data_IF_309843617054
#
_entry.id   IF_309843617054
#
_cell.length_a   1.000
_cell.length_b   1.000
_cell.length_c   1.000
_cell.angle_alpha   90.00
_cell.angle_beta   90.00
_cell.angle_gamma   90.00
#
_symmetry.space_group_name_H-M   'P 1'
#
loop_
_entity.id
_entity.type
_entity.pdbx_description
1 polymer ?
#
# COMPACT_ATOMS: atom_id res chain seq x y z
N UNK A 1 27.65 10.65 -15.93
CA UNK A 1 26.78 11.79 -15.88
C UNK A 1 25.84 11.79 -15.31
N UNK A 2 25.43 12.17 -13.85
CA UNK A 2 23.69 12.04 -13.45
C UNK A 2 23.04 13.01 -14.27
N UNK A 3 22.17 12.30 -14.73
CA UNK A 3 21.05 12.97 -15.55
C UNK A 3 20.15 13.98 -14.49
N UNK A 4 20.16 15.06 -13.84
CA UNK A 4 19.24 15.55 -13.45
C UNK A 4 17.75 16.00 -14.05
N UNK A 5 16.85 15.35 -13.46
CA UNK A 5 15.24 15.48 -14.21
C UNK A 5 15.29 16.42 -14.07
N UNK A 6 14.32 17.38 -14.84
CA UNK A 6 13.72 18.42 -15.15
C UNK A 6 12.59 18.21 -13.99
N UNK A 7 12.61 19.00 -12.85
CA UNK A 7 11.50 19.12 -11.52
C UNK A 7 9.99 19.30 -12.87
N UNK A 8 9.35 17.85 -12.18
CA UNK A 8 7.99 17.72 -12.70
C UNK A 8 8.03 17.25 -14.03
N UNK A 9 8.75 16.35 -14.24
CA UNK A 9 8.45 15.18 -15.42
C UNK A 9 8.04 14.17 -14.63
N UNK A 10 7.12 12.91 -15.76
CA UNK A 10 6.78 11.92 -15.71
C UNK A 10 7.73 11.04 -15.73
N UNK A 11 8.03 10.35 -13.93
CA UNK A 11 8.56 9.24 -14.31
C UNK A 11 7.99 8.27 -13.27
N UNK A 12 8.19 6.96 -13.25
CA UNK A 12 8.24 6.06 -12.07
C UNK A 12 9.71 5.60 -11.46
N UNK A 13 9.55 5.26 -9.95
CA UNK A 13 11.11 4.65 -9.27
C UNK A 13 10.00 3.47 -8.50
N UNK A 14 11.10 2.33 -8.77
CA UNK A 14 11.10 1.24 -7.80
C UNK A 14 11.86 -0.18 -7.40
N UNK A 15 12.39 0.34 -6.18
CA UNK A 15 13.13 -0.81 -6.18
C UNK A 15 14.87 -0.93 -7.06
N UNK A 16 15.00 0.20 -7.54
CA UNK A 16 16.26 0.32 -8.56
C UNK A 16 15.84 0.50 -9.91
N UNK A 17 14.26 0.11 -10.24
CA UNK A 17 13.97 -0.02 -11.25
C UNK A 17 13.75 1.59 -11.74
N UNK A 18 14.24 2.60 -12.85
CA UNK A 18 13.67 3.70 -12.97
C UNK A 18 13.19 3.97 -14.55
N UNK A 19 11.48 4.47 -14.94
CA UNK A 19 11.33 4.44 -15.90
C UNK A 19 10.75 5.78 -16.18
N UNK A 20 11.31 6.44 -17.35
CA UNK A 20 10.82 7.66 -18.04
C UNK A 20 10.64 8.00 -19.24
N UNK A 21 10.57 8.92 -19.78
CA UNK A 21 9.62 9.16 -21.42
C UNK A 21 8.29 8.69 -21.38
N UNK A 22 7.10 9.08 -20.70
CA UNK A 22 6.25 8.70 -21.00
C UNK A 22 5.62 8.63 -21.93
N UNK A 23 4.83 7.55 -22.86
CA UNK A 23 4.62 7.70 -23.82
C UNK A 23 2.86 7.35 -23.96
N UNK A 24 2.04 6.76 -23.09
CA UNK A 24 0.94 6.64 -22.96
C UNK A 24 0.38 6.77 -21.64
N UNK A 25 -1.19 6.75 -21.02
CA UNK A 25 -1.26 6.98 -20.23
C UNK A 25 -3.07 6.42 -20.22
N UNK A 26 -3.20 4.97 -19.50
CA UNK A 26 -4.59 4.58 -19.38
C UNK A 26 -5.14 4.60 -18.00
N UNK A 27 -6.69 4.37 -18.01
CA UNK A 27 -7.34 4.19 -17.01
C UNK A 27 -7.97 2.79 -17.29
N UNK A 28 -7.67 1.87 -18.03
CA UNK A 28 -8.18 0.55 -18.41
C UNK A 28 -7.15 -0.28 -18.37
N UNK A 29 -7.83 -1.55 -17.24
CA UNK A 29 -6.20 -2.73 -17.09
C UNK A 29 -6.04 -3.17 -18.50
N UNK A 30 -6.95 -3.27 -19.02
CA UNK A 30 -6.91 -4.20 -20.57
C UNK A 30 -5.40 -3.62 -21.25
N UNK A 31 -4.68 -2.25 -21.09
CA UNK A 31 -3.76 -1.98 -21.61
C UNK A 31 -2.27 -2.56 -21.04
N UNK A 32 -2.62 -3.50 -20.05
CA UNK A 32 -1.45 -4.45 -19.38
C UNK A 32 -1.34 -5.68 -20.59
N UNK A 33 -1.90 -5.85 -21.23
CA UNK A 33 -2.42 -6.95 -22.09
C UNK A 33 -1.12 -6.85 -23.88
N UNK A 34 -0.82 -5.18 -23.74
CA UNK A 34 0.53 -5.21 -24.71
C UNK A 34 2.01 -6.13 -24.77
N UNK A 35 2.21 -6.42 -23.01
CA UNK A 35 3.23 -6.72 -22.84
C UNK A 35 4.58 -5.76 -22.38
N UNK A 36 4.23 -4.33 -23.04
CA UNK A 36 4.87 -3.29 -22.29
C UNK A 36 5.45 -2.93 -20.93
N UNK A 37 6.02 -2.09 -20.46
CA UNK A 37 6.35 -1.56 -19.24
C UNK A 37 5.59 -0.61 -19.21
N UNK A 38 4.58 -1.01 -18.04
CA UNK A 38 3.44 -0.07 -17.00
C UNK A 38 3.80 0.36 -15.60
N UNK A 39 3.93 1.62 -15.35
CA UNK A 39 3.77 1.67 -13.89
C UNK A 39 2.46 2.05 -13.51
N UNK A 40 1.83 1.40 -12.56
CA UNK A 40 0.65 1.29 -12.19
C UNK A 40 0.45 1.56 -11.08
N UNK A 41 -0.92 2.46 -10.26
CA UNK A 41 -1.61 2.31 -9.46
C UNK A 41 -2.96 2.29 -9.51
N UNK A 42 -3.51 1.76 -8.47
CA UNK A 42 -5.28 1.53 -7.85
C UNK A 42 -5.01 2.76 -6.81
N UNK A 43 -6.58 3.16 -6.46
CA UNK A 43 -7.18 3.62 -5.21
C UNK A 43 -7.70 2.55 -5.07
N UNK A 44 -8.16 2.48 -2.87
CA UNK A 44 -8.50 1.12 -2.36
C UNK A 44 -10.35 1.10 -3.17
N UNK A 45 -10.48 2.10 -3.86
CA UNK A 45 -12.02 2.19 -4.58
C UNK A 45 -11.94 1.24 -5.65
N UNK A 46 -11.32 1.28 -5.75
CA UNK A 46 -11.10 0.27 -7.73
C UNK A 46 -10.61 1.32 -8.92
N UNK A 47 -10.47 2.70 -8.63
CA UNK A 47 -9.70 3.22 -9.88
C UNK A 47 -8.51 2.71 -10.40
N UNK A 48 -8.69 2.18 -11.82
CA UNK A 48 -7.02 1.95 -11.71
C UNK A 48 -6.58 3.00 -12.71
N UNK A 49 -5.24 3.50 -13.13
CA UNK A 49 -4.29 4.50 -13.75
C UNK A 49 -3.03 3.56 -13.87
N UNK A 50 -2.37 3.85 -15.10
CA UNK A 50 -1.36 3.12 -15.51
C UNK A 50 -0.67 3.92 -16.57
N UNK A 51 0.63 4.30 -16.62
CA UNK A 51 1.46 5.43 -17.14
C UNK A 51 2.63 4.51 -17.90
N UNK A 52 2.05 4.42 -19.28
CA UNK A 52 3.39 3.61 -20.45
C UNK A 52 4.82 4.51 -20.32
N UNK A 53 5.93 3.91 -20.44
CA UNK A 53 7.16 4.75 -20.31
C UNK A 53 8.06 3.89 -21.46
N UNK A 54 8.70 4.62 -21.94
CA UNK A 54 9.67 4.39 -23.23
C UNK A 54 11.25 4.02 -22.94
N UNK A 55 11.66 4.63 -21.65
CA UNK A 55 12.94 4.32 -20.89
C UNK A 55 13.06 4.07 -19.99
N UNK A 56 13.64 2.70 -19.63
CA UNK A 56 13.79 1.64 -18.18
C UNK A 56 15.34 1.44 -18.07
N UNK A 57 15.92 1.58 -17.14
CA UNK A 57 17.17 1.39 -16.71
C UNK A 57 17.11 1.29 -14.80
N UNK A 58 18.06 0.58 -14.70
CA UNK A 58 18.24 0.42 -13.09
C UNK A 58 19.38 1.37 -13.00
N UNK A 59 18.78 2.53 -11.91
CA UNK A 59 19.35 3.13 -11.35
C UNK A 59 18.73 3.59 -9.95
N UNK A 60 19.47 4.24 -9.22
CA UNK A 60 19.19 4.81 -8.18
C UNK A 60 18.04 5.87 -8.24
N UNK A 61 17.21 6.48 -7.41
CA UNK A 61 16.13 7.91 -7.60
C UNK A 61 17.43 8.65 -7.85
N UNK A 62 16.68 9.34 -9.12
CA UNK A 62 17.22 10.50 -9.05
C UNK A 62 17.86 11.91 -7.89
N UNK A 63 18.85 12.56 -8.17
CA UNK A 63 19.43 13.58 -7.49
C UNK A 63 18.21 14.38 -7.09
N UNK A 64 17.02 14.97 -6.43
CA UNK A 64 16.39 16.27 -6.62
C UNK A 64 16.74 17.59 -5.84
N UNK A 65 16.52 19.00 -7.04
CA UNK A 65 17.02 20.02 -6.90
C UNK A 65 16.30 19.90 -5.46
N UNK A 66 16.46 21.31 -4.64
CA UNK A 66 15.87 21.46 -3.70
C UNK A 66 14.86 22.29 -3.77
N UNK A 67 13.50 21.64 -3.58
CA UNK A 67 12.19 22.64 -4.01
C UNK A 67 11.73 22.58 -2.53
N UNK A 68 10.32 23.87 -2.52
CA UNK A 68 10.06 23.79 -1.29
C UNK A 68 9.54 22.56 -0.46
N UNK A 69 9.98 22.56 0.63
CA UNK A 69 9.41 21.63 1.49
C UNK A 69 8.35 21.82 2.24
N UNK A 70 7.24 20.35 2.72
CA UNK A 70 5.91 20.93 3.52
C UNK A 70 6.30 21.41 4.32
N UNK A 71 5.38 22.55 4.31
CA UNK A 71 5.43 22.91 6.05
C UNK A 71 3.97 23.68 6.01
N UNK A 72 3.52 23.63 7.63
CA UNK A 72 2.23 23.88 8.19
C UNK A 72 2.01 22.82 8.80
N UNK A 73 0.82 22.42 9.60
CA UNK A 73 -0.20 21.83 10.39
C UNK A 73 -1.00 20.57 9.35
N UNK A 74 -0.82 19.81 9.41
CA UNK A 74 -1.67 18.38 8.63
C UNK A 74 -2.64 18.31 9.12
N UNK A 75 -4.37 18.37 8.69
CA UNK A 75 -5.11 17.95 9.33
C UNK A 75 -5.98 16.45 8.99
N UNK A 76 -6.23 16.42 10.13
CA UNK A 76 -7.33 15.13 10.00
C UNK A 76 -8.23 14.78 9.72
N UNK A 77 -9.27 13.77 8.87
CA UNK A 77 -10.78 13.71 8.57
C UNK A 77 -11.17 13.37 9.26
N UNK A 78 -10.89 13.04 10.71
CA UNK A 78 -11.60 12.48 11.78
C UNK A 78 -11.13 13.13 12.85
N UNK A 79 -11.58 13.75 14.35
CA UNK A 79 -11.27 13.89 15.39
C UNK A 79 -11.06 12.18 16.13
N UNK A 80 -10.26 12.16 17.22
CA UNK A 80 -9.72 11.43 18.05
C UNK A 80 -11.21 10.88 18.60
N UNK A 81 -12.33 11.44 19.02
CA UNK A 81 -13.63 11.23 19.82
C UNK A 81 -14.25 10.43 18.42
N UNK A 82 -14.47 10.84 17.25
CA UNK A 82 -15.03 10.44 16.11
C UNK A 82 -14.64 9.11 15.71
N UNK A 83 -13.04 9.03 15.75
CA UNK A 83 -12.30 7.97 15.59
C UNK A 83 -12.65 6.82 16.82
N UNK A 84 -12.44 7.09 17.86
CA UNK A 84 -13.19 6.21 18.76
C UNK A 84 -14.42 6.03 19.26
N UNK A 85 -15.44 6.33 18.08
CA UNK A 85 -16.75 6.26 18.27
C UNK A 85 -16.88 4.99 17.02
N UNK A 86 -15.99 5.46 15.74
CA UNK A 86 -15.97 4.43 14.65
C UNK A 86 -15.43 3.16 15.09
N UNK A 87 -14.65 2.92 16.12
CA UNK A 87 -13.91 1.58 16.20
C UNK A 87 -14.96 0.94 17.02
N UNK A 88 -15.69 1.26 18.02
CA UNK A 88 -16.44 0.65 18.91
C UNK A 88 -17.82 0.36 17.72
N UNK A 89 -18.35 1.14 16.62
CA UNK A 89 -19.33 0.59 15.79
C UNK A 89 -18.68 -0.70 15.03
N UNK A 90 -17.38 -0.50 14.87
CA UNK A 90 -16.53 -1.73 14.17
C UNK A 90 -16.81 -3.09 15.34
N UNK A 91 -16.53 -2.73 16.61
CA UNK A 91 -16.28 -3.36 17.36
C UNK A 91 -17.84 -4.19 18.02
N UNK A 92 -19.31 -3.55 17.47
CA UNK A 92 -20.43 -4.05 17.82
C UNK A 92 -20.70 -5.06 17.35
N UNK A 93 -20.44 -4.71 15.49
CA UNK A 93 -20.39 -5.44 14.07
C UNK A 93 -19.89 -6.55 14.16
N UNK A 94 -18.22 -6.64 14.87
CA UNK A 94 -17.82 -7.77 15.41
C UNK A 94 -18.52 -8.63 16.55
N UNK A 95 -19.10 -8.03 17.42
CA UNK A 95 -20.09 -9.10 18.15
C UNK A 95 -20.96 -9.95 17.88
N UNK A 96 -21.93 -8.74 16.86
CA UNK A 96 -22.68 -9.87 16.31
C UNK A 96 -22.16 -10.74 15.32
N UNK A 97 -20.88 -10.87 15.39
CA UNK A 97 -20.42 -12.32 14.22
C UNK A 97 -20.63 -11.86 12.85
N UNK A 98 -20.85 -10.33 12.57
CA UNK A 98 -20.94 -9.87 11.46
C UNK A 98 -19.43 -10.05 9.97
N UNK A 99 -18.29 -9.94 10.84
CA UNK A 99 -17.64 -9.66 10.82
C UNK A 99 -16.02 -9.91 11.83
N UNK A 100 -15.00 -10.66 11.63
CA UNK A 100 -13.92 -11.13 12.36
C UNK A 100 -13.02 -9.79 13.03
N UNK A 101 -12.30 -8.74 11.11
CA UNK A 101 -11.34 -7.53 11.52
C UNK A 101 -12.27 -6.56 10.56
N UNK A 102 -11.69 -5.79 10.68
CA UNK A 102 -12.03 -4.43 9.96
C UNK A 102 -10.88 -3.94 9.94
N UNK A 103 -10.47 -2.95 9.11
CA UNK A 103 -9.59 -2.22 9.34
C UNK A 103 -9.95 -0.40 9.05
N UNK A 104 -9.42 0.05 10.61
CA UNK A 104 -10.23 1.49 10.74
C UNK A 104 -9.59 2.15 9.99
N UNK A 105 -9.47 3.54 9.49
CA UNK A 105 -8.66 4.39 8.36
C UNK A 105 -9.02 5.67 8.67
N UNK A 106 -8.05 6.64 8.77
CA UNK A 106 -8.45 8.36 8.41
C UNK A 106 -7.18 8.69 7.64
N UNK A 107 -7.60 9.24 6.62
CA UNK A 107 -6.65 10.80 5.77
C UNK A 107 -6.56 11.59 6.81
N UNK A 108 -4.82 11.66 6.53
CA UNK A 108 -4.53 13.44 7.06
C UNK A 108 -4.21 14.23 5.86
N UNK A 109 -4.43 15.16 5.85
CA UNK A 109 -4.21 16.25 4.58
C UNK A 109 -3.45 17.66 4.83
N UNK A 110 -2.65 17.96 3.80
CA UNK A 110 -2.54 19.54 4.15
C UNK A 110 -2.19 20.57 2.54
N UNK A 111 -2.58 21.53 2.73
CA UNK A 111 -2.34 22.44 1.22
C UNK A 111 -1.46 22.96 1.07
N UNK A 112 -0.57 22.03 0.43
CA UNK A 112 1.05 22.33 -0.53
C UNK A 112 1.07 22.42 -1.80
N UNK A 113 1.57 23.15 -2.09
CA UNK A 113 2.33 23.49 -3.79
C UNK A 113 3.82 22.64 -3.79
N UNK A 114 4.29 22.06 -2.68
CA UNK A 114 5.43 21.62 -2.65
C UNK A 114 5.71 19.97 -3.65
N UNK A 115 6.64 19.58 -4.37
CA UNK A 115 6.35 18.29 -5.00
C UNK A 115 6.73 17.44 -4.27
N UNK A 116 6.56 15.52 -4.40
CA UNK A 116 6.43 14.63 -3.65
C UNK A 116 8.15 14.14 -3.67
N UNK A 117 8.74 14.57 -4.96
CA UNK A 117 10.11 13.82 -4.97
C UNK A 117 11.37 14.28 -3.93
N UNK A 118 11.09 15.79 -3.32
CA UNK A 118 11.64 15.71 -2.57
C UNK A 118 11.37 15.05 -1.19
N UNK A 119 10.26 14.57 -0.73
CA UNK A 119 9.57 14.00 0.17
C UNK A 119 9.87 12.31 0.02
N UNK A 120 9.59 12.00 -0.88
CA UNK A 120 10.08 10.71 -1.54
C UNK A 120 11.97 10.43 -1.44
N UNK A 121 12.78 11.19 -1.50
CA UNK A 121 14.10 11.45 -1.54
C UNK A 121 15.11 10.90 -0.12
N UNK A 122 14.14 12.17 0.76
CA UNK A 122 13.88 12.00 1.92
C UNK A 122 13.49 10.63 2.68
N UNK A 123 12.37 10.10 2.25
CA UNK A 123 11.98 8.85 2.75
C UNK A 123 12.90 7.80 2.45
N UNK A 124 13.60 7.63 1.35
CA UNK A 124 14.74 6.77 1.04
C UNK A 124 16.06 6.83 1.57
N UNK A 125 16.70 7.86 1.73
CA UNK A 125 17.42 8.47 3.32
C UNK A 125 16.91 7.90 4.39
N UNK A 126 16.15 8.51 4.83
CA UNK A 126 15.60 8.20 6.22
C UNK A 126 14.60 7.00 6.69
N UNK A 127 14.24 6.50 6.25
CA UNK A 127 13.04 5.16 6.43
C UNK A 127 13.33 4.27 4.63
N UNK A 128 14.16 3.96 4.75
CA UNK A 128 14.35 3.04 3.50
C UNK A 128 13.09 1.67 4.05
N UNK A 129 12.53 1.30 2.63
CA UNK A 129 11.45 0.53 2.89
C UNK A 129 11.66 -0.57 1.52
N UNK A 130 11.04 -1.88 1.44
CA UNK A 130 11.85 -2.93 0.41
C UNK A 130 10.73 -2.45 -0.73
N UNK A 131 9.37 -1.63 -0.51
CA UNK A 131 8.45 -1.55 -1.65
C UNK A 131 8.70 0.07 -1.65
N UNK A 132 9.55 0.44 -1.59
CA UNK A 132 9.41 2.24 -1.62
C UNK A 132 9.40 2.46 -3.11
N UNK A 133 8.65 3.29 -3.73
CA UNK A 133 8.09 3.76 -4.77
C UNK A 133 7.72 4.98 -5.24
N UNK A 134 8.47 6.04 -6.30
CA UNK A 134 7.21 6.69 -7.03
C UNK A 134 6.78 6.89 -7.77
N UNK A 135 5.87 7.32 -8.33
CA UNK A 135 5.41 8.09 -9.50
C UNK A 135 4.17 9.43 -9.50
N UNK A 136 5.10 9.61 -11.12
CA UNK A 136 4.57 10.95 -11.24
C UNK A 136 4.40 10.98 -12.91
N UNK A 137 3.05 11.16 -13.34
CA UNK A 137 2.37 11.54 -14.81
C UNK A 137 1.14 12.20 -14.55
N UNK A 138 0.93 13.12 -15.42
CA UNK A 138 -0.15 13.80 -15.76
C UNK A 138 -0.13 14.64 -14.37
N UNK A 139 -1.80 14.31 -13.61
CA UNK A 139 -1.95 15.33 -12.52
C UNK A 139 -1.77 14.43 -11.46
N UNK A 140 -1.36 13.22 -11.20
CA UNK A 140 -0.46 12.42 -10.21
C UNK A 140 0.71 12.09 -9.67
N UNK A 141 0.65 12.25 -8.14
CA UNK A 141 1.93 12.13 -7.61
C UNK A 141 1.74 11.43 -6.45
N UNK A 142 2.24 10.22 -6.59
CA UNK A 142 2.66 9.21 -5.49
C UNK A 142 3.68 9.33 -4.74
N UNK A 143 3.85 8.89 -3.40
CA UNK A 143 5.52 8.87 -2.57
C UNK A 143 5.31 7.96 -1.77
N UNK A 144 5.79 6.67 -1.62
CA UNK A 144 5.45 5.65 -1.03
C UNK A 144 6.76 5.06 -0.15
N UNK A 145 6.31 4.78 1.13
CA UNK A 145 7.43 4.05 2.00
C UNK A 145 7.00 2.31 2.00
N UNK A 146 5.94 2.36 1.20
CA UNK A 146 5.40 0.86 1.45
C UNK A 146 6.11 -0.14 1.86
N UNK A 147 6.31 -1.32 3.21
CA UNK A 147 6.83 -2.19 3.16
C UNK A 147 6.13 -3.65 3.16
N UNK A 148 4.91 -3.82 2.17
CA UNK A 148 4.45 -4.79 2.27
C UNK A 148 4.30 -4.91 0.91
N UNK A 149 4.41 -6.36 -0.01
CA UNK A 149 4.14 -6.83 -0.62
C UNK A 149 2.63 -7.16 -1.47
N UNK A 150 2.34 -6.87 -2.14
CA UNK A 150 0.54 -7.07 -2.99
C UNK A 150 0.94 -8.61 -3.75
N UNK A 151 1.87 -8.06 -4.73
CA UNK A 151 1.98 -9.70 -5.79
C UNK A 151 3.25 -9.30 -6.45
N UNK A 152 4.02 -9.98 -6.52
CA UNK A 152 5.12 -10.55 -7.60
C UNK A 152 4.16 -11.28 -8.62
N UNK A 153 4.73 -11.34 -9.99
CA UNK A 153 4.17 -12.30 -10.52
C UNK A 153 5.86 -12.36 -11.70
N UNK A 154 5.67 -13.42 -11.87
CA UNK A 154 6.98 -14.58 -12.53
C UNK A 154 6.56 -15.49 -13.13
N UNK A 155 6.51 -15.27 -15.02
CA UNK A 155 4.98 -15.63 -15.74
C UNK A 155 4.11 -16.35 -15.26
N UNK A 156 3.91 -17.80 -14.83
CA UNK A 156 2.64 -18.03 -14.58
C UNK A 156 2.88 -18.19 -12.84
N UNK A 157 4.09 -18.15 -12.22
CA UNK A 157 3.52 -17.92 -10.54
C UNK A 157 3.53 -16.52 -10.23
N UNK A 158 2.88 -16.54 -9.05
CA UNK A 158 2.56 -15.65 -7.97
C UNK A 158 2.32 -15.75 -6.70
N UNK A 159 3.31 -14.68 -6.27
CA UNK A 159 3.46 -14.40 -4.75
C UNK A 159 2.84 -13.29 -4.49
N UNK A 160 1.90 -13.58 -2.91
CA UNK A 160 1.42 -12.37 -2.17
C UNK A 160 2.36 -12.77 -0.51
N UNK A 161 3.03 -11.47 0.13
CA UNK A 161 3.38 -11.63 1.22
C UNK A 161 2.74 -10.84 2.27
N UNK A 162 1.40 -10.68 3.12
CA UNK A 162 1.03 -10.03 3.87
C UNK A 162 1.69 -9.77 5.21
N UNK A 163 1.85 -9.13 5.86
CA UNK A 163 2.36 -8.63 6.96
C UNK A 163 1.40 -8.06 8.29
N UNK A 164 1.74 -8.92 9.01
CA UNK A 164 1.25 -8.34 10.57
C UNK A 164 1.98 -8.78 11.85
N UNK A 165 1.98 -7.24 12.65
CA UNK A 165 2.89 -7.95 13.83
C UNK A 165 3.81 -6.71 13.08
N UNK A 166 4.62 -5.37 14.00
CA UNK A 166 5.88 -5.09 14.32
C UNK A 166 6.15 -5.04 15.39
N UNK A 167 7.74 -5.57 15.69
CA UNK A 167 8.50 -5.29 17.00
C UNK A 167 9.38 -4.29 16.46
N UNK A 168 9.79 -3.98 17.76
CA UNK A 168 11.22 -2.81 17.55
C UNK A 168 12.78 -3.65 17.88
N UNK A 169 12.73 -4.75 18.07
CA UNK A 169 13.89 -5.26 18.70
C UNK A 169 13.85 -6.96 18.12
N UNK A 170 14.91 -7.24 17.78
CA UNK A 170 14.95 -8.59 17.33
C UNK A 170 14.91 -9.60 18.43
N UNK A 171 15.33 -9.24 19.95
CA UNK A 171 14.80 -10.29 20.45
C UNK A 171 13.53 -9.96 21.59
N UNK A 172 12.63 -9.29 20.77
CA UNK A 172 11.42 -9.41 21.52
C UNK A 172 10.48 -10.05 20.54
N UNK A 173 9.52 -11.19 21.24
CA UNK A 173 8.57 -12.08 20.33
C UNK A 173 7.48 -11.59 19.91
N UNK A 174 7.02 -12.01 18.85
CA UNK A 174 5.85 -11.59 17.88
C UNK A 174 4.46 -11.93 19.22
N UNK A 175 3.61 -11.62 19.45
CA UNK A 175 2.14 -11.66 20.83
C UNK A 175 1.42 -12.87 19.94
N UNK A 176 0.52 -13.54 20.60
CA UNK A 176 0.30 -14.88 20.19
C UNK A 176 -1.21 -14.05 19.41
N UNK A 177 -1.92 -12.49 19.30
CA UNK A 177 -2.79 -11.85 18.62
C UNK A 177 -1.91 -11.36 16.98
N UNK A 178 -0.85 -11.00 17.37
CA UNK A 178 0.37 -10.97 15.51
C UNK A 178 0.07 -11.92 15.01
N UNK A 179 -0.13 -13.30 15.72
CA UNK A 179 0.31 -14.58 14.72
C UNK A 179 -1.23 -15.08 14.91
N UNK A 180 -1.80 -14.90 14.82
CA UNK A 180 -3.39 -15.42 14.86
C UNK A 180 -4.19 -13.73 13.26
N UNK A 181 -3.71 -13.11 13.78
CA UNK A 181 -4.23 -12.09 12.75
C UNK A 181 -3.43 -12.48 11.00
N UNK A 182 -1.89 -12.91 11.46
CA UNK A 182 -1.18 -12.91 10.06
C UNK A 182 -1.64 -14.68 9.64
N UNK A 183 -2.19 -15.34 10.60
CA UNK A 183 -2.63 -16.86 9.74
C UNK A 183 -4.15 -16.32 9.54
N UNK A 184 -5.00 -15.51 10.14
CA UNK A 184 -6.40 -14.99 9.55
C UNK A 184 -6.33 -14.52 7.74
N UNK A 185 -4.98 -13.64 8.24
CA UNK A 185 -4.96 -12.63 6.45
C UNK A 185 -4.07 -14.39 5.61
N UNK A 186 -3.68 -15.18 6.14
CA UNK A 186 -3.14 -15.81 4.81
C UNK A 186 -4.03 -16.68 4.22
N UNK A 187 -4.99 -17.07 5.17
CA UNK A 187 -6.21 -17.72 4.65
C UNK A 187 -6.85 -17.16 4.08
N UNK A 188 -7.05 -15.69 4.12
CA UNK A 188 -7.79 -14.93 3.18
C UNK A 188 -7.19 -14.64 1.97
N UNK A 189 -6.04 -14.78 1.76
CA UNK A 189 -4.77 -14.31 0.57
C UNK A 189 -5.09 -15.97 -0.24
N UNK A 190 -5.00 -17.16 0.41
CA UNK A 190 -5.09 -17.98 -0.26
C UNK A 190 -6.50 -18.42 -0.71
N UNK A 191 -7.76 -18.01 -0.10
CA UNK A 191 -9.45 -17.46 -0.86
C UNK A 191 -8.79 -16.91 -2.04
N UNK A 192 -8.02 -15.37 -2.36
CA UNK A 192 -8.03 -14.52 -2.87
C UNK A 192 -7.34 -15.43 -4.23
N UNK A 193 -6.39 -15.98 -3.97
CA UNK A 193 -5.52 -16.70 -5.19
C UNK A 193 -6.45 -17.90 -5.82
N UNK A 194 -7.31 -18.32 -5.14
CA UNK A 194 -7.83 -19.72 -5.20
C UNK A 194 -9.05 -19.25 -6.27
N UNK A 195 -9.52 -17.50 -6.79
CA UNK A 195 -10.04 -17.19 -7.91
C UNK A 195 -9.58 -17.29 -9.34
N UNK A 196 -7.99 -17.36 -9.23
CA UNK A 196 -7.53 -17.05 -10.46
C UNK A 196 -6.14 -18.06 -10.28
N UNK A 197 -5.97 -19.18 -9.51
CA UNK A 197 -4.58 -20.08 -9.48
C UNK A 197 -5.20 -21.48 -9.57
N UNK A 198 -4.51 -22.39 -10.51
CA UNK A 198 -4.95 -23.79 -10.85
C UNK A 198 -5.12 -24.63 -9.44
N UNK A 199 -6.09 -25.22 -8.97
CA UNK A 199 -6.66 -25.62 -8.06
C UNK A 199 -5.20 -26.67 -7.79
N UNK A 200 -5.11 -26.55 -6.62
CA UNK A 200 -4.11 -27.51 -5.70
C UNK A 200 -2.75 -26.91 -6.00
N UNK A 201 -2.27 -25.75 -7.23
CA UNK A 201 -0.96 -24.75 -6.48
C UNK A 201 -0.81 -24.30 -5.75
N UNK A 202 -1.61 -23.85 -4.59
CA UNK A 202 -2.11 -23.12 -3.69
C UNK A 202 -0.76 -23.44 -2.33
N UNK A 203 0.47 -22.96 -2.15
CA UNK A 203 1.29 -22.82 -0.98
C UNK A 203 1.30 -21.94 -0.39
N UNK A 204 2.12 -22.28 0.98
CA UNK A 204 2.58 -21.47 2.22
C UNK A 204 3.91 -22.11 2.47
N UNK A 205 4.60 -21.21 1.51
CA UNK A 205 5.97 -21.95 2.05
C UNK A 205 6.65 -21.66 3.47
N UNK A 206 6.39 -20.05 3.49
CA UNK A 206 6.87 -19.89 4.78
C UNK A 206 5.55 -18.87 5.56
N UNK A 207 5.50 -19.43 6.77
CA UNK A 207 4.63 -19.19 7.16
C UNK A 207 5.33 -18.55 8.83
N UNK A 208 4.37 -17.24 9.18
CA UNK A 208 4.81 -16.78 10.33
C UNK A 208 6.50 -16.30 10.21
N UNK A 209 7.48 -16.11 9.57
CA UNK A 209 8.81 -15.62 9.37
C UNK A 209 8.80 -14.37 9.58
N UNK A 210 10.17 -13.92 10.99
CA UNK A 210 10.53 -12.61 11.03
C UNK A 210 11.12 -12.59 9.82
N UNK A 211 10.85 -11.01 9.70
CA UNK A 211 11.94 -10.42 8.57
C UNK A 211 12.25 -9.21 9.02
N UNK A 212 13.56 -8.95 8.90
CA UNK A 212 14.05 -7.98 9.72
C UNK A 212 14.28 -6.80 8.81
N UNK A 213 14.11 -5.48 9.26
CA UNK A 213 14.64 -4.00 8.41
C UNK A 213 15.30 -3.41 9.67
N UNK A 214 16.00 -2.40 9.05
CA UNK A 214 16.55 -1.31 9.73
C UNK A 214 15.42 -0.83 11.09
N UNK A 215 16.03 -1.30 12.07
CA UNK A 215 15.21 -0.44 13.53
C UNK A 215 13.64 -1.12 13.60
N UNK A 216 13.64 -2.36 13.40
CA UNK A 216 12.32 -2.71 13.37
C UNK A 216 12.40 -3.98 12.26
N UNK A 217 10.92 -5.39 13.30
CA UNK A 217 10.97 -6.48 12.33
C UNK A 217 9.51 -6.95 12.52
N UNK A 218 9.06 -7.47 11.17
CA UNK A 218 8.15 -7.60 10.58
C UNK A 218 7.45 -8.99 10.85
N UNK A 219 6.51 -9.49 10.83
CA UNK A 219 6.01 -10.91 10.81
C UNK A 219 5.72 -11.16 9.77
N UNK A 220 5.80 -11.79 8.48
CA UNK A 220 5.51 -11.99 7.30
C UNK A 220 5.07 -13.49 6.63
N UNK A 221 4.57 -14.21 5.82
CA UNK A 221 4.42 -14.72 5.34
C UNK A 221 3.66 -14.79 4.02
N UNK A 222 4.30 -16.22 3.55
CA UNK A 222 4.37 -16.23 1.78
C UNK A 222 3.03 -16.90 1.48
N UNK A 223 2.58 -16.84 0.60
CA UNK A 223 1.70 -17.26 -0.33
C UNK A 223 1.34 -17.39 -2.09
N UNK A 224 1.92 -18.50 -2.38
CA UNK A 224 2.46 -19.14 -3.78
C UNK A 224 1.44 -19.13 -4.37
N UNK A 225 1.41 -19.32 -5.41
CA UNK A 225 0.51 -19.85 -6.83
C UNK A 225 0.72 -19.93 -8.30
N UNK A 226 0.38 -20.99 -8.72
CA UNK A 226 0.42 -20.59 -10.40
C UNK A 226 -1.00 -20.44 -10.74
N UNK A 227 -0.63 -19.63 -11.36
CA UNK A 227 -1.42 -18.91 -12.85
C UNK A 227 -2.56 -19.86 -13.59
N UNK A 228 -4.16 -19.73 -13.44
CA UNK A 228 -3.88 -20.46 -14.56
C UNK A 228 -3.90 -20.10 -16.16
N UNK A 229 -4.15 -20.90 -16.92
CA UNK A 229 -3.37 -20.34 -18.23
C UNK A 229 -4.68 -19.31 -18.98
N UNK A 230 -4.38 -18.44 -19.68
CA UNK A 230 -5.21 -17.25 -20.18
C UNK A 230 -5.81 -16.03 -19.64
N UNK A 231 -5.48 -16.25 -17.83
CA UNK A 231 -5.81 -15.32 -16.73
C UNK A 231 -5.29 -13.39 -17.29
N UNK A 232 -6.00 -13.05 -17.32
CA UNK A 232 -6.11 -11.34 -17.64
C UNK A 232 -5.16 -10.50 -16.33
N UNK A 233 -4.68 -9.48 -16.70
CA UNK A 233 -4.27 -8.51 -15.47
C UNK A 233 -5.41 -7.82 -14.66
N UNK A 234 -6.63 -7.29 -15.50
CA UNK A 234 -7.89 -7.35 -15.00
C UNK A 234 -8.60 -8.19 -14.16
N UNK A 235 -8.13 -9.62 -14.68
CA UNK A 235 -9.08 -10.37 -13.53
C UNK A 235 -8.49 -10.55 -11.95
N UNK A 236 -6.87 -10.68 -12.55
CA UNK A 236 -5.95 -11.07 -11.49
C UNK A 236 -6.32 -9.80 -10.16
N UNK A 237 -6.39 -8.11 -10.91
CA UNK A 237 -6.61 -7.16 -10.06
C UNK A 237 -8.04 -7.24 -9.18
N UNK A 238 -9.02 -7.58 -10.10
CA UNK A 238 -10.27 -7.58 -9.99
C UNK A 238 -10.25 -8.76 -8.42
N UNK A 239 -9.53 -10.39 -8.49
CA UNK A 239 -9.61 -11.24 -7.49
C UNK A 239 -8.70 -10.50 -6.56
N UNK A 240 -8.21 -10.01 -6.69
CA UNK A 240 -7.11 -9.46 -5.27
C UNK A 240 -7.50 -8.27 -4.49
N UNK A 241 -8.21 -7.38 -5.65
CA UNK A 241 -8.60 -5.89 -4.94
C UNK A 241 -9.61 -5.91 -3.96
N UNK A 242 -9.67 -5.00 -2.89
CA UNK A 242 -8.33 -4.39 -1.96
C UNK A 242 -7.85 -5.65 -1.60
N UNK A 243 -6.51 -5.62 -1.07
CA UNK A 243 -6.01 -6.12 -0.56
C UNK A 243 -6.56 -6.61 0.79
N UNK A 244 -6.28 -8.05 1.64
CA UNK A 244 -7.04 -8.55 2.61
C UNK A 244 -6.12 -7.95 3.98
N UNK A 245 -5.13 -7.88 4.03
CA UNK A 245 -4.66 -7.32 5.07
C UNK A 245 -4.79 -5.81 5.44
N UNK A 246 -5.29 -4.95 4.55
CA UNK A 246 -6.11 -4.01 4.28
C UNK A 246 -7.37 -3.53 4.68
N UNK A 247 -8.18 -4.51 4.32
CA UNK A 247 -9.24 -4.38 4.58
C UNK A 247 -10.09 -5.24 5.45
N UNK A 248 -10.14 -6.26 5.88
CA UNK A 248 -10.49 -7.12 7.36
C UNK A 248 -11.26 -8.24 6.44
N UNK A 249 -11.47 -9.30 7.10
CA UNK A 249 -11.86 -10.75 7.43
C UNK A 249 -13.56 -11.14 8.17
N UNK A 250 -14.31 -11.68 7.03
CA UNK A 250 -14.43 -11.68 5.66
C UNK A 250 -14.15 -10.53 4.83
N UNK A 251 -13.87 -10.48 3.93
CA UNK A 251 -13.46 -9.24 2.74
C UNK A 251 -14.94 -8.42 2.85
N UNK A 252 -15.87 -9.32 2.04
CA UNK A 252 -17.26 -8.53 1.72
C UNK A 252 -17.39 -7.52 2.85
N UNK A 253 -17.53 -8.34 4.14
CA UNK A 253 -18.06 -7.83 5.03
C UNK A 253 -17.52 -6.58 5.16
N UNK A 254 -15.88 -6.82 5.75
CA UNK A 254 -15.36 -5.81 6.34
C UNK A 254 -15.78 -4.01 5.24
N UNK A 255 -15.93 -4.63 4.17
CA UNK A 255 -15.25 -3.68 2.59
C UNK A 255 -17.12 -2.66 2.91
N UNK A 256 -18.38 -3.38 2.83
CA UNK A 256 -19.53 -3.04 3.90
C UNK A 256 -19.58 -1.64 4.62
N UNK A 257 -18.53 -2.58 5.84
CA UNK A 257 -18.78 -1.80 6.99
C UNK A 257 -17.32 -0.16 7.04
N UNK A 258 -16.68 -0.94 5.85
CA UNK A 258 -15.50 0.29 5.85
C UNK A 258 -16.44 1.56 5.40
N UNK A 259 -17.70 1.16 3.79
CA UNK A 259 -17.98 2.23 3.44
C UNK A 259 -19.46 2.66 3.27
N UNK A 260 -19.99 2.13 4.80
CA UNK A 260 -21.00 2.28 6.09
C UNK A 260 -20.46 3.76 6.73
N UNK A 261 -19.14 2.81 7.86
CA UNK A 261 -18.82 4.01 8.66
C UNK A 261 -17.61 4.74 8.37
N UNK A 262 -16.90 5.13 7.21
CA UNK A 262 -15.75 6.00 7.10
C UNK A 262 -16.43 6.83 6.21
N UNK A 263 -15.64 8.19 6.73
CA UNK A 263 -16.72 9.72 6.56
C UNK A 263 -15.90 9.93 4.94
N UNK A 264 -14.76 9.62 4.21
CA UNK A 264 -13.96 9.67 3.12
C UNK A 264 -13.40 8.97 2.61
N UNK A 265 -13.63 8.62 1.28
CA UNK A 265 -13.32 7.87 0.22
C UNK A 265 -11.24 7.64 0.60
N UNK A 266 -10.72 6.19 0.74
CA UNK A 266 -9.37 6.05 1.14
C UNK A 266 -8.21 6.67 -0.30
N UNK A 267 -8.78 6.83 -0.96
CA UNK A 267 -7.88 7.10 -2.89
C UNK A 267 -6.76 5.91 -2.79
N UNK A 268 -6.12 6.48 -3.16
CA UNK A 268 -4.29 5.51 -2.88
C UNK A 268 -3.96 4.77 -1.64
N UNK A 269 -4.62 5.24 -0.59
CA UNK A 269 -4.29 4.86 0.17
C UNK A 269 -5.01 3.55 0.23
N UNK A 270 -4.49 2.06 1.00
CA UNK A 270 -5.07 0.96 0.77
C UNK A 270 -5.41 0.06 -0.95
N UNK A 271 -4.73 1.14 -1.59
CA UNK A 271 -4.63 0.62 -3.83
C UNK A 271 -3.30 -0.09 -3.42
N UNK A 272 -3.02 -0.12 -4.45
CA UNK A 272 -1.88 -0.53 -5.03
C UNK A 272 -1.40 0.34 -5.82
N UNK A 273 0.53 0.00 -5.82
CA UNK A 273 1.52 1.02 -6.81
C UNK A 273 2.47 -0.45 -6.84
N UNK A 274 3.24 0.11 -8.13
CA UNK A 274 4.13 -0.37 -8.66
C UNK A 274 4.29 -0.81 -10.66
N UNK A 275 4.61 -1.56 -10.38
CA UNK A 275 4.54 -2.42 -11.95
C UNK A 275 4.84 -3.42 -12.98
N UNK A 276 4.03 -3.49 -14.02
CA UNK A 276 4.20 -4.46 -15.05
C UNK A 276 4.95 -4.79 -16.00
N UNK A 277 5.29 -5.47 -16.43
CA UNK A 277 6.09 -5.53 -17.81
C UNK A 277 5.94 -7.27 -18.48
N UNK A 278 5.16 -7.22 -19.17
CA UNK A 278 4.51 -8.56 -19.96
C UNK A 278 4.00 -9.70 -18.65
N UNK A 279 4.69 -10.50 -18.62
CA UNK A 279 4.58 -11.53 -17.57
C UNK A 279 5.20 -11.52 -16.13
N UNK A 280 5.71 -10.58 -15.94
CA UNK A 280 6.89 -9.93 -14.86
C UNK A 280 6.04 -9.12 -13.83
N UNK A 281 5.77 -8.74 -13.00
CA UNK A 281 5.29 -7.51 -12.25
C UNK A 281 5.68 -7.37 -10.28
N UNK A 282 5.98 -5.95 -9.81
CA UNK A 282 6.17 -6.03 -8.49
C UNK A 282 4.97 -4.91 -7.77
N UNK A 283 4.42 -5.42 -7.14
CA UNK A 283 3.56 -4.70 -7.39
C UNK A 283 3.39 -4.40 -5.54
N UNK A 284 3.39 -3.10 -4.66
CA UNK A 284 2.66 -3.12 -3.22
C UNK A 284 1.32 -2.30 -3.17
N UNK A 285 1.08 -3.23 -1.37
CA UNK A 285 -0.07 -2.39 -0.75
C UNK A 285 0.60 -0.86 -0.99
N UNK A 286 -0.59 -0.18 -1.04
CA UNK A 286 -0.11 1.45 -1.08
C UNK A 286 -0.66 2.27 0.12
N UNK A 287 0.30 1.66 1.57
CA UNK A 287 0.46 1.81 2.70
C UNK A 287 1.82 2.78 2.90
N UNK A 288 1.58 3.81 4.45
CA UNK A 288 2.82 4.56 4.25
C UNK A 288 3.10 5.35 3.30
N UNK A 289 1.81 5.92 2.35
CA UNK A 289 1.81 6.54 1.30
C UNK A 289 1.49 7.79 0.97
N UNK A 290 2.10 8.62 0.56
CA UNK A 290 1.72 10.21 0.32
C UNK A 290 1.13 10.35 -1.03
N UNK A 291 0.41 11.18 -1.03
CA UNK A 291 -0.75 11.20 -2.87
C UNK A 291 -0.90 12.45 -2.91
N UNK A 292 -1.14 13.45 -4.23
CA UNK A 292 -1.56 14.60 -4.38
C UNK A 292 -2.59 14.43 -4.91
N UNK A 293 -3.77 15.05 -4.68
CA UNK A 293 -5.38 15.33 -5.41
C UNK A 293 -5.54 16.73 -4.99
N UNK A 294 -5.39 17.61 -6.52
CA UNK A 294 -5.42 18.14 -6.77
C UNK A 294 -4.04 19.56 -6.05
N UNK A 295 -5.13 20.57 -4.92
CA UNK A 295 -3.74 21.23 -3.75
C UNK A 295 -3.67 20.78 -2.50
N UNK A 296 -4.16 19.64 -2.88
CA UNK A 296 -3.55 18.50 -1.50
C UNK A 296 -2.30 17.18 -1.49
N UNK A 297 -1.94 17.63 -0.53
CA UNK A 297 -1.51 16.51 -0.21
C UNK A 297 -2.15 15.19 1.09
N UNK A 298 -2.20 14.21 0.56
CA UNK A 298 -2.57 13.59 1.76
C UNK A 298 -1.43 12.48 1.78
N UNK A 299 -2.01 11.68 3.48
CA UNK A 299 -1.28 10.55 4.33
C UNK A 299 -2.74 9.58 4.76
N UNK A 300 -2.12 8.55 4.21
CA UNK A 300 -3.89 7.54 5.07
C UNK A 300 -2.76 6.95 6.20
N UNK A 301 -3.89 6.72 6.84
CA UNK A 301 -2.96 5.40 8.26
C UNK A 301 -4.06 4.94 8.73
N UNK A 302 -4.26 3.74 9.29
CA UNK A 302 -5.61 2.97 10.29
C UNK A 302 -4.34 1.68 11.05
N UNK A 303 -5.48 1.20 11.44
CA UNK A 303 -5.22 -0.02 12.27
C UNK A 303 -6.04 -1.10 11.99
N UNK A 304 -6.06 -2.49 12.34
CA UNK A 304 -7.14 -3.81 12.33
C UNK A 304 -7.48 -3.92 13.58
N UNK A 305 -9.24 -3.60 13.27
CA UNK A 305 -9.49 -3.37 14.36
C UNK A 305 -10.30 -4.58 14.88
N UNK A 306 -10.16 -5.45 15.70
CA UNK A 306 -10.79 -6.80 16.32
C UNK A 306 -11.17 -6.67 17.35
N UNK A 307 -12.31 -7.72 18.20
CA UNK A 307 -12.76 -8.00 19.31
C UNK A 307 -11.74 -7.29 20.73
N UNK A 308 -10.88 -7.72 20.36
CA UNK A 308 -9.64 -6.90 21.90
C UNK A 308 -9.16 -5.91 21.58
N UNK A 309 -9.99 -5.24 20.55
CA UNK A 309 -9.13 -3.65 20.49
C UNK A 309 -9.46 -2.70 21.31
N UNK A 310 -8.42 -2.02 22.09
CA UNK A 310 -8.95 -0.62 22.58
C UNK A 310 -8.80 0.48 21.51
N UNK A 311 -10.31 0.81 21.97
CA UNK A 311 -10.41 2.07 20.36
C UNK A 311 -8.87 3.44 20.83
N UNK A 312 -8.79 3.91 21.92
CA UNK A 312 -7.78 4.88 22.47
C UNK A 312 -6.61 4.36 21.44
N UNK A 313 -5.85 2.87 22.14
CA UNK A 313 -5.04 2.80 21.73
C UNK A 313 -5.04 2.63 20.03
N UNK A 314 -6.03 2.17 19.66
CA UNK A 314 -5.45 2.00 17.88
C UNK A 314 -5.63 3.14 17.76
N UNK A 315 -6.26 4.41 17.85
CA UNK A 315 -5.99 6.16 17.69
C UNK A 315 -4.63 6.23 17.86
N UNK A 316 -3.88 5.87 19.20
CA UNK A 316 -2.50 6.44 19.23
C UNK A 316 -1.69 5.45 18.29
N UNK A 317 -1.90 4.18 17.84
CA UNK A 317 -1.32 3.56 17.10
C UNK A 317 -1.13 4.38 15.61
N UNK A 318 -2.24 4.52 15.13
CA UNK A 318 -2.41 5.77 13.71
C UNK A 318 -1.70 7.07 13.94
N UNK A 319 -1.86 7.73 15.24
CA UNK A 319 -0.88 8.72 14.95
C UNK A 319 0.67 8.31 14.98
N UNK A 320 1.10 7.37 16.07
CA UNK A 320 2.29 7.04 15.70
C UNK A 320 3.20 6.33 14.32
N UNK A 321 2.26 6.22 13.50
CA UNK A 321 2.24 5.56 12.53
C UNK A 321 2.71 6.46 11.35
N UNK A 322 1.64 7.36 11.54
CA UNK A 322 1.64 9.09 10.82
C UNK A 322 2.96 9.68 11.26
N UNK A 323 3.45 10.06 12.41
CA UNK A 323 3.73 10.84 13.04
C UNK A 323 5.67 11.16 12.51
N UNK A 324 6.14 9.74 12.50
CA UNK A 324 7.26 10.00 11.65
C UNK A 324 7.53 10.15 10.31
N UNK A 325 6.67 9.66 9.28
CA UNK A 325 6.98 10.00 7.59
C UNK A 325 6.57 11.54 7.59
N UNK A 326 5.61 12.20 8.31
CA UNK A 326 4.94 13.67 7.85
C UNK A 326 6.26 14.10 9.12
N UNK A 327 7.11 14.06 9.50
CA UNK A 327 8.35 15.03 10.13
C UNK A 327 9.25 14.55 9.44
N UNK A 328 9.31 13.51 8.22
CA UNK A 328 10.42 13.14 7.24
C UNK A 328 10.19 14.09 5.88
N UNK A 329 8.93 14.07 5.93
CA UNK A 329 8.32 14.85 4.41
C UNK A 329 8.48 16.32 4.73
N UNK A 330 7.61 16.66 6.15
CA UNK A 330 7.70 17.93 6.45
C UNK A 330 6.60 18.36 7.01
N UNK A 331 5.95 19.45 8.06
CA UNK A 331 5.01 19.77 8.46
C UNK A 331 5.04 19.46 9.85
N UNK A 332 3.94 19.42 10.22
CA UNK A 332 3.17 18.93 11.77
C UNK A 332 1.97 18.34 12.02
N UNK A 333 1.81 17.45 12.34
CA UNK A 333 0.46 16.40 12.18
C UNK A 333 -0.14 17.07 14.28
#
# INVERSE_FOLDING_TARGET
MNSVTKAGAPQFWMGGVLARDLIEVSSDPSCLADGDFWAISTTYEGEFRAAKFKTITNEAFPAVSPTARVSGKWESSTSESEYIQYVEKIREKIASGGVYQVNACRRISIKSSATLDLAFANILKSNPAPFASYLRFTDMEIASASPELFLTRDCDQIKTSPIKGTKRSSSEKFGNKDRAENIMIVDLMRNDLGQICIPGSIAVPDLLRDEDHPGLSHLVSDVTGTLRSGITWAEILTALLPAGSISGAPKSAAKRIIAELEPTARGTYCGVLGWVHGDQAVLSVAIRTFWRESEFIHFGTGAGITWSSDARAEWEETQLKAERLISIVGGQL
#
